data_IF_266398045611
#
_entry.id   IF_266398045611
#
_cell.length_a   1.000
_cell.length_b   1.000
_cell.length_c   1.000
_cell.angle_alpha   90.00
_cell.angle_beta   90.00
_cell.angle_gamma   90.00
#
_symmetry.space_group_name_H-M   'P 1'
#
loop_
_entity.id
_entity.type
_entity.pdbx_description
1 polymer ?
#
# COMPACT_ATOMS: atom_id res chain seq x y z
N UNK A 20 -10.79 5.92 1.95
CA UNK A 20 -10.73 4.44 2.06
C UNK A 20 -9.37 3.99 2.62
N UNK A 21 -9.24 2.70 2.97
CA UNK A 21 -7.98 2.17 3.53
C UNK A 21 -7.48 0.95 2.76
N UNK A 22 -6.29 1.07 2.20
CA UNK A 22 -5.71 -0.03 1.45
C UNK A 22 -4.54 -0.66 2.20
N UNK A 23 -4.67 -1.94 2.51
CA UNK A 23 -3.61 -2.67 3.22
C UNK A 23 -3.05 -3.76 2.33
N UNK A 24 -1.73 -4.01 2.41
CA UNK A 24 -1.15 -5.02 1.55
C UNK A 24 -0.58 -6.21 2.28
N UNK A 25 -0.50 -7.29 1.52
CA UNK A 25 0.05 -8.52 2.02
C UNK A 25 1.47 -8.34 2.46
N UNK A 26 2.40 -8.52 1.54
CA UNK A 26 3.79 -8.32 1.87
C UNK A 26 4.50 -7.52 0.79
N UNK A 27 5.28 -6.54 1.23
CA UNK A 27 6.02 -5.69 0.31
C UNK A 27 7.41 -6.27 0.10
N UNK A 28 7.79 -6.54 -1.16
CA UNK A 28 9.10 -7.09 -1.48
C UNK A 28 10.21 -6.06 -1.30
N UNK A 29 9.81 -4.79 -1.30
CA UNK A 29 10.73 -3.68 -1.09
C UNK A 29 9.98 -2.37 -1.22
N UNK A 30 8.99 -2.35 -2.10
CA UNK A 30 8.16 -1.20 -2.24
C UNK A 30 7.03 -1.44 -1.28
N UNK A 31 7.18 -0.80 -0.16
CA UNK A 31 6.25 -0.95 0.94
C UNK A 31 5.21 0.17 0.95
N UNK A 32 5.34 1.12 1.87
CA UNK A 32 4.42 2.22 1.96
C UNK A 32 5.09 3.47 2.52
N UNK A 33 4.35 4.57 2.59
CA UNK A 33 4.91 5.83 3.09
C UNK A 33 5.76 6.46 2.01
N UNK A 34 5.15 7.36 1.24
CA UNK A 34 5.82 8.02 0.13
C UNK A 34 5.86 7.10 -1.08
N UNK A 35 6.13 5.83 -0.81
CA UNK A 35 6.24 4.83 -1.85
C UNK A 35 4.88 4.55 -2.51
N UNK A 36 3.88 4.32 -1.67
CA UNK A 36 2.50 4.01 -2.09
C UNK A 36 1.78 5.26 -2.48
N UNK A 37 2.04 6.26 -1.70
CA UNK A 37 1.49 7.58 -1.93
C UNK A 37 1.67 7.94 -3.38
N UNK A 38 2.77 7.46 -3.92
CA UNK A 38 3.12 7.71 -5.32
C UNK A 38 2.92 6.47 -6.21
N UNK A 39 3.39 5.32 -5.73
CA UNK A 39 3.33 4.07 -6.49
C UNK A 39 1.96 3.42 -6.45
N UNK A 40 1.28 3.59 -5.33
CA UNK A 40 -0.03 2.99 -5.14
C UNK A 40 -0.96 3.17 -6.31
N UNK A 41 -0.93 4.33 -6.98
CA UNK A 41 -1.92 4.51 -8.06
C UNK A 41 -2.05 5.94 -8.63
N UNK A 42 -3.32 6.26 -8.99
CA UNK A 42 -3.69 7.52 -9.59
C UNK A 42 -4.10 8.61 -8.62
N UNK A 43 -4.81 8.24 -7.55
CA UNK A 43 -5.29 9.22 -6.58
C UNK A 43 -4.40 9.31 -5.34
N UNK A 44 -4.59 10.38 -4.58
CA UNK A 44 -3.80 10.62 -3.37
C UNK A 44 -4.32 9.84 -2.17
N UNK A 45 -3.40 9.27 -1.41
CA UNK A 45 -3.77 8.55 -0.20
C UNK A 45 -3.55 9.44 1.02
N UNK A 46 -4.54 9.47 1.90
CA UNK A 46 -4.51 10.30 3.09
C UNK A 46 -3.36 9.94 4.03
N UNK A 47 -3.05 8.65 4.12
CA UNK A 47 -1.98 8.21 5.01
C UNK A 47 -1.52 6.80 4.70
N UNK A 48 -0.29 6.50 5.10
CA UNK A 48 0.29 5.20 4.87
C UNK A 48 1.02 4.69 6.08
N UNK A 49 0.59 3.53 6.54
CA UNK A 49 1.20 2.92 7.68
C UNK A 49 1.81 1.59 7.29
N UNK A 50 3.12 1.60 7.28
CA UNK A 50 3.91 0.41 6.99
C UNK A 50 4.86 0.13 8.16
N UNK A 51 4.90 -1.10 8.69
CA UNK A 51 5.79 -1.44 9.81
C UNK A 51 7.26 -1.09 9.54
N UNK A 52 7.53 -0.56 8.35
CA UNK A 52 8.87 -0.17 7.96
C UNK A 52 9.14 1.28 8.36
N UNK A 53 10.39 1.55 8.72
CA UNK A 53 10.80 2.89 9.11
C UNK A 53 11.76 3.46 8.07
N UNK A 54 11.25 4.30 7.16
CA UNK A 54 12.06 4.90 6.10
C UNK A 54 12.81 6.13 6.57
N UNK A 55 12.61 6.51 7.83
CA UNK A 55 13.31 7.66 8.38
C UNK A 55 14.82 7.44 8.32
N UNK A 56 15.21 6.19 8.07
CA UNK A 56 16.63 5.84 7.99
C UNK A 56 16.83 4.36 7.65
N UNK A 57 16.14 3.46 8.37
CA UNK A 57 16.24 2.00 8.15
C UNK A 57 16.09 1.58 6.70
N UNK A 58 14.89 1.79 6.17
CA UNK A 58 14.57 1.38 4.83
C UNK A 58 14.51 -0.13 4.80
N UNK A 59 13.42 -0.59 5.32
CA UNK A 59 13.15 -2.01 5.46
C UNK A 59 12.15 -2.54 4.43
N UNK A 60 12.21 -3.86 4.24
CA UNK A 60 11.31 -4.55 3.32
C UNK A 60 10.55 -5.63 4.07
N UNK A 61 9.25 -5.44 4.25
CA UNK A 61 8.44 -6.44 4.98
C UNK A 61 7.18 -6.78 4.21
N UNK A 62 6.13 -7.13 4.94
CA UNK A 62 4.90 -7.47 4.32
C UNK A 62 3.71 -7.24 5.19
N UNK A 63 3.06 -6.09 4.98
CA UNK A 63 1.87 -5.70 5.73
C UNK A 63 1.83 -4.18 5.84
N UNK A 64 0.97 -3.56 5.07
CA UNK A 64 0.87 -2.11 5.11
C UNK A 64 -0.56 -1.65 5.00
N UNK A 65 -0.81 -0.40 5.34
CA UNK A 65 -2.15 0.16 5.25
C UNK A 65 -2.08 1.62 4.84
N UNK A 66 -3.00 2.06 4.00
CA UNK A 66 -2.99 3.43 3.55
C UNK A 66 -4.40 3.95 3.46
N UNK A 67 -4.59 5.25 3.62
CA UNK A 67 -5.92 5.77 3.43
C UNK A 67 -5.88 6.27 2.01
N UNK A 68 -6.76 5.72 1.20
CA UNK A 68 -6.76 6.01 -0.22
C UNK A 68 -8.10 6.32 -0.79
N UNK A 69 -8.10 7.17 -1.81
CA UNK A 69 -9.33 7.44 -2.49
C UNK A 69 -9.82 6.10 -3.01
N UNK A 70 -8.87 5.16 -3.25
CA UNK A 70 -9.22 3.84 -3.73
C UNK A 70 -9.61 3.92 -5.19
N UNK A 71 -10.59 4.74 -5.46
CA UNK A 71 -11.07 4.96 -6.82
C UNK A 71 -9.98 4.62 -7.84
N UNK A 72 -9.02 5.52 -7.98
CA UNK A 72 -7.90 5.27 -8.87
C UNK A 72 -7.08 4.13 -8.30
N UNK A 73 -6.89 4.18 -6.99
CA UNK A 73 -6.14 3.17 -6.28
C UNK A 73 -6.81 1.82 -6.39
N UNK A 74 -8.12 1.84 -6.31
CA UNK A 74 -8.90 0.62 -6.38
C UNK A 74 -8.56 -0.15 -7.65
N UNK A 75 -8.47 0.54 -8.78
CA UNK A 75 -8.13 -0.12 -10.04
C UNK A 75 -6.74 -0.77 -9.97
N UNK A 76 -5.75 -0.02 -9.50
CA UNK A 76 -4.38 -0.54 -9.39
C UNK A 76 -4.29 -1.51 -8.21
N UNK A 77 -4.91 -1.12 -7.11
CA UNK A 77 -4.94 -1.90 -5.90
C UNK A 77 -5.46 -3.32 -6.17
N UNK A 78 -6.36 -3.44 -7.14
CA UNK A 78 -6.94 -4.72 -7.50
C UNK A 78 -5.95 -5.57 -8.28
N UNK A 79 -5.16 -4.92 -9.13
CA UNK A 79 -4.18 -5.64 -9.94
C UNK A 79 -2.76 -5.38 -9.46
N UNK A 80 -2.37 -4.10 -9.39
CA UNK A 80 -1.04 -3.72 -8.92
C UNK A 80 -0.59 -4.66 -7.81
N UNK A 81 -1.45 -4.77 -6.80
CA UNK A 81 -1.18 -5.63 -5.66
C UNK A 81 -0.94 -7.08 -6.08
N UNK A 82 -0.77 -7.93 -5.07
CA UNK A 82 -0.56 -9.36 -5.26
C UNK A 82 0.47 -9.69 -6.33
N UNK A 83 1.29 -8.72 -6.72
CA UNK A 83 2.33 -9.00 -7.69
C UNK A 83 3.35 -9.91 -7.04
N UNK A 84 3.92 -10.82 -7.80
CA UNK A 84 4.90 -11.73 -7.23
C UNK A 84 6.28 -11.15 -7.37
N UNK A 85 6.81 -10.69 -6.25
CA UNK A 85 8.12 -10.08 -6.24
C UNK A 85 9.11 -10.93 -5.46
N UNK A 86 10.12 -11.46 -6.16
CA UNK A 86 11.12 -12.29 -5.52
C UNK A 86 10.48 -13.46 -4.79
N UNK A 87 9.87 -13.16 -3.66
CA UNK A 87 9.19 -14.16 -2.86
C UNK A 87 8.15 -13.50 -1.95
N UNK A 88 7.68 -12.31 -2.35
CA UNK A 88 6.70 -11.59 -1.56
C UNK A 88 5.80 -10.72 -2.43
N UNK A 89 4.51 -10.87 -2.20
CA UNK A 89 3.46 -10.13 -2.91
C UNK A 89 2.66 -9.27 -1.94
N UNK A 90 2.37 -8.05 -2.37
CA UNK A 90 1.61 -7.09 -1.59
C UNK A 90 0.21 -6.97 -2.14
N UNK A 91 -0.74 -7.37 -1.33
CA UNK A 91 -2.14 -7.33 -1.70
C UNK A 91 -2.73 -5.98 -1.34
N UNK A 92 -3.63 -5.50 -2.15
CA UNK A 92 -4.22 -4.21 -1.86
C UNK A 92 -5.74 -4.29 -1.92
N UNK A 93 -6.37 -3.92 -0.81
CA UNK A 93 -7.82 -3.97 -0.70
C UNK A 93 -8.35 -2.72 -0.02
N UNK A 94 -9.58 -2.34 -0.38
CA UNK A 94 -10.21 -1.16 0.19
C UNK A 94 -10.89 -1.48 1.51
N UNK A 95 -10.49 -0.76 2.55
CA UNK A 95 -11.04 -1.00 3.88
C UNK A 95 -11.71 0.23 4.48
N UNK A 96 -13.05 0.20 4.52
CA UNK A 96 -13.86 1.27 5.11
C UNK A 96 -13.29 2.66 4.82
N UNK A 97 -13.88 3.67 5.45
CA UNK A 97 -13.43 5.05 5.27
C UNK A 97 -14.05 5.95 6.33
N UNK A 98 -13.23 6.39 7.28
CA UNK A 98 -13.72 7.23 8.37
C UNK A 98 -14.73 6.44 9.19
N UNK A 99 -15.96 6.36 8.68
CA UNK A 99 -17.01 5.60 9.34
C UNK A 99 -17.80 4.80 8.31
N UNK A 100 -17.53 3.50 8.25
CA UNK A 100 -18.22 2.62 7.30
C UNK A 100 -18.59 1.29 7.96
#
# INVERSE_FOLDING_TARGET
>A
MRGSHHHHHHRSRLPKSPPYTAFLGNLPYDVTEESIKEFFRGLNISAVRLPREPSNPERLKGFGYAEFEDLDSLLSALSLNEESLGNRRIRVDVADQAQD
#
